data_IF_162083260835
#
_entry.id   IF_162083260835
#
_cell.length_a   1.000
_cell.length_b   1.000
_cell.length_c   1.000
_cell.angle_alpha   90.00
_cell.angle_beta   90.00
_cell.angle_gamma   90.00
#
_symmetry.space_group_name_H-M   'P 1'
#
loop_
_entity.id
_entity.type
_entity.pdbx_description
1 polymer ?
#
# COMPACT_ATOMS: atom_id res chain seq x y z
N UNK A 1 -6.83 -5.05 -28.20
CA UNK A 1 -5.20 -4.45 -28.26
C UNK A 1 -4.59 -3.73 -29.22
N UNK A 2 -4.56 -4.35 -30.24
CA UNK A 2 -4.26 -3.51 -31.36
C UNK A 2 -4.93 -2.51 -31.70
N UNK A 3 -5.93 -2.24 -31.25
CA UNK A 3 -6.94 -1.13 -31.70
C UNK A 3 -7.05 0.22 -30.81
N UNK A 4 -6.38 -0.40 -29.79
CA UNK A 4 -6.11 0.53 -28.43
C UNK A 4 -4.45 1.25 -28.80
N UNK A 5 -3.31 0.48 -29.22
CA UNK A 5 -2.24 0.67 -30.19
C UNK A 5 -2.20 1.99 -30.98
N UNK A 6 -3.55 1.77 -31.63
CA UNK A 6 -3.45 2.63 -32.81
C UNK A 6 -4.24 3.98 -32.72
N UNK A 7 -4.75 4.00 -31.53
CA UNK A 7 -5.46 5.30 -30.82
C UNK A 7 -4.59 5.78 -30.16
N UNK A 8 -3.55 5.05 -29.26
CA UNK A 8 -2.33 5.81 -28.51
C UNK A 8 -1.36 6.58 -29.56
N UNK A 9 -0.81 5.66 -31.11
CA UNK A 9 -0.43 6.37 -31.98
C UNK A 9 -0.73 7.83 -32.52
N UNK A 10 -2.39 7.50 -32.81
CA UNK A 10 -2.83 8.78 -33.01
C UNK A 10 -2.62 9.93 -31.89
N UNK A 11 -3.11 9.78 -30.86
CA UNK A 11 -2.11 10.62 -29.67
C UNK A 11 -0.83 11.48 -29.55
N UNK A 12 -0.37 10.38 -30.34
CA UNK A 12 1.42 11.01 -30.15
C UNK A 12 1.77 11.43 -31.88
N UNK A 13 0.58 11.92 -32.71
CA UNK A 13 0.85 12.81 -34.08
C UNK A 13 -0.30 13.95 -33.67
N UNK A 14 0.02 15.09 -33.21
CA UNK A 14 -0.57 16.40 -33.04
C UNK A 14 0.01 16.80 -34.75
N UNK A 15 -0.46 16.47 -35.74
CA UNK A 15 -0.38 16.72 -36.81
C UNK A 15 -1.34 18.16 -36.95
N UNK A 16 -0.91 19.26 -37.55
CA UNK A 16 -1.84 20.55 -37.37
C UNK A 16 -2.60 19.97 -38.66
N UNK A 17 -4.53 19.74 -38.42
CA UNK A 17 -5.09 19.91 -39.47
C UNK A 17 -5.09 21.20 -40.00
N UNK A 18 -4.20 22.10 -40.52
CA UNK A 18 -4.83 23.17 -41.27
C UNK A 18 -5.18 22.23 -42.37
N UNK A 19 -6.31 22.60 -42.68
CA UNK A 19 -7.01 22.59 -43.73
C UNK A 19 -7.04 23.70 -45.05
N UNK A 20 -5.67 23.86 -45.31
CA UNK A 20 -5.74 24.06 -46.59
C UNK A 20 -6.35 23.28 -47.72
N UNK A 21 -7.56 23.35 -48.22
CA UNK A 21 -7.78 23.20 -49.48
C UNK A 21 -6.87 24.05 -50.31
N UNK A 22 -5.78 23.39 -50.78
CA UNK A 22 -5.30 24.17 -51.49
C UNK A 22 -5.95 23.67 -53.45
N UNK A 23 -6.45 24.87 -53.30
CA UNK A 23 -7.28 25.85 -54.39
C UNK A 23 -8.49 26.69 -53.63
N UNK A 24 -9.40 26.99 -52.57
CA UNK A 24 -10.25 27.55 -52.34
C UNK A 24 -9.48 28.94 -52.05
N UNK A 25 -9.37 29.99 -52.59
CA UNK A 25 -8.53 31.32 -52.52
C UNK A 25 -9.39 31.85 -51.32
N UNK A 26 -9.62 32.10 -49.93
CA UNK A 26 -10.01 33.06 -49.07
C UNK A 26 -9.08 34.22 -48.91
N UNK A 27 -9.25 35.08 -49.79
CA UNK A 27 -8.06 36.26 -50.22
C UNK A 27 -7.83 36.72 -51.48
N UNK A 28 -8.38 37.52 -52.27
CA UNK A 28 -8.13 38.13 -53.35
C UNK A 28 -7.38 37.53 -54.92
N UNK A 29 -8.41 38.19 -55.82
CA UNK A 29 -7.76 38.14 -57.13
C UNK A 29 -7.45 39.64 -57.86
N UNK A 30 -6.46 39.97 -58.39
CA UNK A 30 -6.26 41.47 -58.33
C UNK A 30 -6.78 42.15 -59.64
N UNK A 31 -8.24 43.18 -58.83
CA UNK A 31 -8.91 43.90 -59.91
C UNK A 31 -9.79 44.78 -59.50
N UNK A 32 -9.35 45.32 -58.00
CA UNK A 32 -9.98 46.80 -57.03
C UNK A 32 -8.94 47.29 -56.43
N UNK A 33 -8.39 48.74 -56.74
CA UNK A 33 -7.35 49.32 -56.42
C UNK A 33 -8.04 50.85 -55.47
N UNK A 34 -7.35 51.15 -54.29
CA UNK A 34 -7.71 52.10 -53.23
C UNK A 34 -7.96 51.45 -52.12
N UNK A 35 -7.07 51.92 -51.08
CA UNK A 35 -8.22 51.48 -49.73
C UNK A 35 -7.52 49.84 -49.73
N UNK A 36 -6.36 49.38 -50.03
CA UNK A 36 -5.85 48.37 -49.45
C UNK A 36 -6.59 47.45 -48.29
N UNK A 37 -6.89 46.10 -48.65
CA UNK A 37 -7.41 45.39 -47.04
C UNK A 37 -6.43 45.30 -45.71
N UNK A 38 -6.65 46.10 -44.84
CA UNK A 38 -5.82 45.56 -43.42
C UNK A 38 -5.96 44.37 -43.51
N UNK A 39 -5.28 43.46 -43.78
CA UNK A 39 -4.97 41.73 -43.53
C UNK A 39 -5.57 41.83 -42.23
N UNK A 40 -6.55 40.78 -42.09
CA UNK A 40 -7.18 40.61 -40.92
C UNK A 40 -5.79 39.58 -40.28
N UNK A 41 -5.06 39.94 -39.11
CA UNK A 41 -4.63 39.10 -38.75
C UNK A 41 -4.83 37.93 -38.53
N UNK A 42 -4.81 36.80 -38.74
CA UNK A 42 -5.10 35.34 -38.37
C UNK A 42 -3.97 35.27 -37.66
N UNK A 43 -3.88 35.47 -36.33
CA UNK A 43 -2.96 34.53 -35.43
C UNK A 43 -2.81 33.03 -35.27
N UNK A 44 -1.63 33.17 -35.89
CA UNK A 44 -0.91 31.50 -35.66
C UNK A 44 -1.19 31.39 -34.13
N UNK A 45 -2.05 30.16 -33.94
CA UNK A 45 -2.87 29.97 -32.44
C UNK A 45 -1.94 28.89 -32.15
N UNK A 46 -0.87 29.37 -31.17
CA UNK A 46 -0.09 28.69 -30.16
C UNK A 46 -0.89 26.77 -29.79
N UNK A 47 -0.73 25.83 -29.71
CA UNK A 47 -1.29 24.71 -29.69
C UNK A 47 -1.18 25.13 -27.53
N UNK A 48 -2.86 24.27 -27.74
CA UNK A 48 -3.25 24.04 -26.04
C UNK A 48 -2.71 22.99 -25.44
N UNK A 49 -1.73 23.72 -24.35
CA UNK A 49 -1.14 22.79 -23.41
C UNK A 49 -2.13 22.62 -22.21
N UNK A 50 -1.72 21.20 -22.21
CA UNK A 50 -2.29 20.53 -20.85
C UNK A 50 -1.49 20.31 -19.53
N UNK A 51 -1.86 20.09 -18.66
CA UNK A 51 -1.43 19.36 -17.20
C UNK A 51 -1.04 18.24 -17.25
N UNK A 52 0.10 17.28 -16.96
CA UNK A 52 0.09 15.90 -17.26
C UNK A 52 -0.23 15.52 -15.76
N UNK A 53 -1.00 13.94 -15.78
CA UNK A 53 -1.38 13.68 -15.44
C UNK A 53 -0.56 12.70 -14.36
N UNK A 54 -0.65 12.82 -12.89
CA UNK A 54 0.15 11.84 -12.38
C UNK A 54 -0.09 10.16 -12.29
N UNK A 55 1.08 9.17 -12.26
CA UNK A 55 1.07 8.13 -12.71
C UNK A 55 0.49 7.35 -11.48
N UNK A 56 -0.48 6.22 -11.70
CA UNK A 56 -1.46 5.60 -10.59
C UNK A 56 -0.29 4.15 -9.75
N UNK A 57 -0.69 4.07 -8.56
CA UNK A 57 0.16 3.23 -8.10
C UNK A 57 -0.68 2.41 -6.50
N UNK A 58 -1.95 2.68 -6.91
CA UNK A 58 -2.83 2.23 -5.21
C UNK A 58 -2.95 0.49 -5.79
N UNK A 59 -3.07 -0.09 -6.76
CA UNK A 59 -3.09 -1.75 -7.22
C UNK A 59 -1.96 -2.45 -6.87
N UNK A 60 -0.99 -1.64 -7.15
CA UNK A 60 0.70 -2.15 -6.78
C UNK A 60 0.92 -2.26 -5.27
N UNK A 61 0.10 -1.90 -4.61
CA UNK A 61 0.13 -1.26 -3.20
C UNK A 61 -0.80 -2.06 -2.31
N UNK A 62 -2.54 -2.56 -2.66
CA UNK A 62 -3.23 -2.87 -1.72
C UNK A 62 -3.64 -4.74 -2.52
N UNK A 63 -4.06 -5.08 -2.32
CA UNK A 63 -4.39 -6.29 -2.76
C UNK A 63 -5.69 -6.19 -4.05
N UNK A 64 -5.80 -6.79 -4.68
CA UNK A 64 -7.32 -6.99 -5.13
C UNK A 64 -8.59 -7.96 -5.17
N UNK A 65 -9.35 -7.56 -4.87
CA UNK A 65 -10.81 -8.62 -4.63
C UNK A 65 -11.75 -8.17 -4.85
N UNK A 66 -11.97 -8.29 -6.53
CA UNK A 66 -13.60 -8.02 -6.54
C UNK A 66 -14.75 -8.98 -6.20
N UNK A 67 -15.68 -7.82 -6.00
CA UNK A 67 -16.98 -8.48 -5.72
C UNK A 67 -17.99 -8.73 -6.54
N UNK A 68 -18.74 -9.59 -6.61
CA UNK A 68 -19.76 -10.05 -7.28
C UNK A 68 -21.23 -9.44 -7.25
N UNK A 69 -21.20 -8.93 -5.39
CA UNK A 69 -22.49 -8.46 -4.88
C UNK A 69 -21.70 -7.41 -4.02
N UNK A 70 -22.92 -6.26 -3.96
CA UNK A 70 -22.67 -5.28 -2.93
C UNK A 70 -21.66 -5.26 -1.47
N UNK A 71 -22.13 -6.18 -1.20
CA UNK A 71 -21.35 -6.62 0.36
C UNK A 71 -20.77 -8.18 -0.06
N UNK A 72 -19.72 -7.95 0.64
CA UNK A 72 -18.53 -9.09 0.49
C UNK A 72 -18.30 -9.74 2.00
N UNK A 73 -18.34 -10.65 2.58
CA UNK A 73 -17.80 -11.68 3.80
C UNK A 73 -16.00 -11.80 3.44
N UNK A 74 -14.90 -11.27 4.06
CA UNK A 74 -13.73 -12.27 4.39
C UNK A 74 -14.23 -13.02 5.63
N UNK A 75 -13.51 -14.20 5.45
CA UNK A 75 -13.92 -15.47 6.97
C UNK A 75 -11.87 -15.19 7.01
N UNK A 76 -11.80 -15.32 8.45
CA UNK A 76 -10.76 -15.46 8.81
C UNK A 76 -10.68 -16.66 9.81
N UNK A 77 -9.63 -17.90 10.00
CA UNK A 77 -9.28 -18.59 10.67
C UNK A 77 -8.70 -18.34 11.87
N UNK A 78 -8.58 -18.44 13.17
CA UNK A 78 -7.63 -18.46 13.87
C UNK A 78 -7.14 -19.91 14.94
N UNK A 79 -6.50 -20.38 15.35
CA UNK A 79 -6.25 -21.68 15.91
C UNK A 79 -6.04 -21.12 17.24
N UNK A 80 -6.76 -21.37 18.61
CA UNK A 80 -6.85 -21.06 20.14
C UNK A 80 -6.56 -22.10 20.64
N UNK A 81 -5.96 -21.38 22.08
CA UNK A 81 -5.91 -22.68 23.20
C UNK A 81 -7.07 -22.60 24.06
N UNK A 82 -7.26 -23.86 24.62
CA UNK A 82 -8.56 -23.82 25.28
C UNK A 82 -8.60 -23.95 26.61
N UNK A 83 -8.61 -22.37 27.59
CA UNK A 83 -8.64 -22.48 29.09
C UNK A 83 -9.57 -22.96 29.10
N UNK A 84 -9.54 -23.92 30.14
CA UNK A 84 -10.72 -24.36 30.77
C UNK A 84 -11.99 -23.12 31.76
N UNK A 85 -11.29 -21.92 32.04
CA UNK A 85 -11.71 -21.39 33.00
C UNK A 85 -12.86 -20.87 31.95
N UNK A 86 -13.13 -20.58 30.94
CA UNK A 86 -14.07 -20.09 29.90
C UNK A 86 -15.36 -20.93 29.75
N UNK A 87 -16.59 -19.65 29.66
CA UNK A 87 -17.37 -20.34 29.50
C UNK A 87 -18.09 -20.54 27.74
N UNK A 88 -16.90 -20.11 27.18
CA UNK A 88 -16.92 -20.20 25.32
C UNK A 88 -14.88 -20.81 25.66
N UNK A 89 -15.01 -22.14 24.93
CA UNK A 89 -13.90 -22.63 24.65
C UNK A 89 -12.96 -21.94 23.45
N UNK A 90 -13.51 -20.50 22.99
CA UNK A 90 -12.97 -20.26 21.81
C UNK A 90 -11.95 -18.46 22.44
N UNK A 91 -12.00 -18.53 23.53
CA UNK A 91 -11.29 -17.00 23.95
C UNK A 91 -9.97 -17.85 24.58
N UNK A 92 -9.36 -18.41 24.35
CA UNK A 92 -7.93 -18.57 24.61
C UNK A 92 -6.87 -17.99 23.72
N UNK A 93 -5.55 -17.66 24.47
CA UNK A 93 -4.94 -17.14 23.52
C UNK A 93 -4.70 -17.48 21.67
N UNK A 94 -4.40 -16.86 21.02
CA UNK A 94 -4.12 -17.36 19.30
C UNK A 94 -3.03 -18.06 19.45
N UNK A 95 -2.81 -19.25 19.10
CA UNK A 95 -2.02 -20.69 18.53
C UNK A 95 -1.25 -19.94 17.07
N UNK A 96 -0.45 -20.65 16.93
CA UNK A 96 0.35 -20.34 15.85
C UNK A 96 1.00 -19.13 15.35
N UNK A 97 0.19 -18.17 16.34
CA UNK A 97 0.72 -16.47 15.54
C UNK A 97 2.07 -16.56 16.84
N UNK A 98 2.06 -16.33 18.06
CA UNK A 98 2.61 -16.37 19.25
C UNK A 98 3.88 -17.26 19.36
N UNK A 99 4.96 -16.87 20.38
CA UNK A 99 6.17 -17.90 20.44
C UNK A 99 4.92 -19.55 21.65
N UNK A 100 5.22 -20.08 20.72
CA UNK A 100 4.51 -21.75 21.17
C UNK A 100 4.98 -21.91 22.78
N UNK A 101 4.21 -21.98 23.45
CA UNK A 101 4.40 -22.51 24.97
C UNK A 101 4.39 -23.89 24.81
N UNK A 102 5.77 -23.83 24.94
CA UNK A 102 7.09 -25.09 25.32
C UNK A 102 6.30 -25.98 26.22
N UNK A 103 5.78 -25.67 27.02
CA UNK A 103 4.73 -26.44 28.03
C UNK A 103 3.83 -26.77 28.20
N UNK A 104 2.93 -26.31 27.15
CA UNK A 104 1.29 -26.61 27.32
C UNK A 104 1.02 -27.57 26.88
N UNK A 105 1.63 -28.39 25.78
CA UNK A 105 1.50 -30.31 25.37
C UNK A 105 2.20 -31.14 26.42
N UNK A 106 3.79 -30.58 27.70
CA UNK A 106 4.00 -31.45 28.49
C UNK A 106 3.02 -31.03 30.05
N UNK A 107 2.06 -30.49 30.08
CA UNK A 107 1.15 -29.88 31.65
C UNK A 107 -0.61 -30.82 31.20
N UNK A 108 -0.67 -31.34 32.16
CA UNK A 108 -2.24 -31.37 32.62
C UNK A 108 -2.72 -30.16 32.06
N UNK A 109 -4.34 -30.19 32.10
CA UNK A 109 -5.12 -28.65 32.12
C UNK A 109 -5.01 -28.36 33.48
N UNK A 110 -4.32 -28.97 34.80
CA UNK A 110 -3.88 -27.78 35.74
C UNK A 110 -2.64 -27.53 36.11
N UNK A 111 -1.75 -28.12 34.96
CA UNK A 111 -0.52 -27.23 35.46
C UNK A 111 0.35 -27.75 35.90
N UNK A 112 0.19 -29.39 36.84
CA UNK A 112 0.65 -29.38 38.22
C UNK A 112 1.92 -30.60 37.89
N UNK A 113 2.04 -30.57 36.35
CA UNK A 113 3.44 -31.92 36.27
C UNK A 113 5.04 -31.07 36.48
N UNK A 114 5.31 -31.08 37.78
CA UNK A 114 6.46 -30.56 38.54
C UNK A 114 7.38 -31.90 38.35
N UNK A 115 7.00 -33.20 38.49
CA UNK A 115 8.26 -34.07 38.78
C UNK A 115 9.08 -34.41 37.43
N UNK A 116 10.14 -34.72 37.94
CA UNK A 116 11.03 -35.20 37.20
C UNK A 116 11.34 -33.75 36.40
N UNK A 117 11.42 -32.24 36.64
CA UNK A 117 12.31 -31.30 35.78
C UNK A 117 13.18 -31.12 36.20
N UNK A 118 14.34 -30.88 34.81
CA UNK A 118 15.76 -30.95 35.19
C UNK A 118 16.53 -29.99 36.08
N UNK A 119 16.01 -28.70 36.04
CA UNK A 119 16.49 -28.09 36.62
C UNK A 119 15.69 -26.62 36.97
N UNK A 120 14.50 -26.61 37.68
CA UNK A 120 13.82 -25.33 37.71
C UNK A 120 14.55 -24.15 38.67
N UNK A 121 15.46 -24.38 39.42
CA UNK A 121 16.33 -23.38 39.92
C UNK A 121 17.09 -22.62 38.65
N UNK A 122 17.31 -22.93 37.58
CA UNK A 122 17.95 -22.62 36.36
C UNK A 122 16.95 -22.20 34.93
N UNK A 123 15.64 -22.29 35.13
CA UNK A 123 14.47 -22.31 34.26
C UNK A 123 14.51 -23.53 33.16
N UNK A 124 14.76 -24.57 33.96
CA UNK A 124 15.03 -25.61 32.88
C UNK A 124 14.15 -26.82 33.31
N UNK A 125 12.71 -26.79 32.26
CA UNK A 125 11.86 -27.75 33.27
C UNK A 125 10.77 -26.62 34.19
N UNK A 126 10.03 -25.81 33.77
CA UNK A 126 9.10 -25.14 34.31
C UNK A 126 7.27 -25.71 33.88
N UNK A 127 6.56 -25.28 35.05
CA UNK A 127 4.94 -25.29 34.67
C UNK A 127 4.36 -24.56 33.35
N UNK A 128 5.36 -23.73 32.89
CA UNK A 128 4.57 -22.30 32.38
C UNK A 128 5.92 -21.94 31.45
N UNK A 129 6.84 -21.21 30.04
CA UNK A 129 7.27 -20.80 29.58
C UNK A 129 7.41 -19.09 29.97
N UNK A 130 7.97 -18.25 29.58
CA UNK A 130 8.14 -16.69 30.61
C UNK A 130 9.44 -16.67 29.58
N UNK A 131 9.12 -15.40 29.30
CA UNK A 131 10.43 -14.23 28.40
C UNK A 131 10.35 -14.66 27.09
N UNK A 132 10.35 -13.47 25.91
CA UNK A 132 10.13 -13.65 24.38
C UNK A 132 11.51 -13.26 24.01
N UNK A 133 12.82 -12.98 24.70
CA UNK A 133 13.64 -12.39 23.97
C UNK A 133 15.13 -13.01 24.70
N UNK A 134 15.99 -13.70 24.06
CA UNK A 134 16.93 -14.63 24.55
C UNK A 134 18.01 -13.61 25.16
N UNK A 135 18.18 -12.33 25.00
CA UNK A 135 19.22 -11.38 25.39
C UNK A 135 18.94 -10.81 26.73
N UNK A 136 17.47 -10.84 27.30
CA UNK A 136 17.03 -11.41 28.30
C UNK A 136 18.44 -12.57 29.60
N UNK A 137 18.65 -13.13 28.56
CA UNK A 137 19.34 -14.35 29.19
C UNK A 137 21.33 -13.37 29.40
N UNK A 138 21.77 -11.73 28.90
CA UNK A 138 22.60 -11.19 29.56
C UNK A 138 22.57 -10.06 30.45
N UNK A 139 23.27 -9.95 31.42
CA UNK A 139 24.83 -11.62 32.15
C UNK A 139 23.62 -12.16 32.36
N UNK A 140 24.61 -13.58 32.11
CA UNK A 140 23.48 -14.83 32.79
C UNK A 140 23.95 -14.75 33.99
N UNK A 141 22.71 -14.78 34.66
CA UNK A 141 22.27 -15.17 36.42
C UNK A 141 21.05 -16.24 36.79
N UNK A 142 21.03 -16.70 37.84
CA UNK A 142 20.18 -17.92 37.63
C UNK A 142 18.71 -17.11 37.64
N UNK A 143 18.51 -16.01 38.14
CA UNK A 143 17.87 -14.56 38.25
C UNK A 143 17.01 -14.47 36.33
N UNK A 144 18.05 -14.49 35.93
CA UNK A 144 17.48 -13.64 34.10
C UNK A 144 17.10 -15.57 33.71
N UNK A 145 17.81 -16.89 33.77
CA UNK A 145 17.11 -17.72 33.15
C UNK A 145 15.76 -18.26 33.63
N UNK A 146 15.84 -17.78 35.05
CA UNK A 146 13.98 -17.98 35.35
C UNK A 146 13.26 -17.01 34.84
N UNK A 147 13.80 -16.47 34.53
CA UNK A 147 13.16 -14.65 33.21
C UNK A 147 13.18 -15.22 32.25
N UNK A 148 13.68 -16.31 31.67
CA UNK A 148 13.62 -16.58 30.60
C UNK A 148 13.64 -18.11 30.26
N UNK A 149 12.43 -18.86 30.97
CA UNK A 149 12.61 -20.24 31.72
C UNK A 149 11.28 -20.69 30.27
N UNK A 150 12.12 -22.50 30.35
CA UNK A 150 11.81 -23.13 29.18
C UNK A 150 10.90 -24.19 29.82
N UNK A 151 9.42 -24.53 29.78
CA UNK A 151 8.97 -25.97 29.78
C UNK A 151 9.32 -27.56 29.39
N UNK A 152 8.69 -28.14 29.98
CA UNK A 152 9.69 -29.28 29.89
C UNK A 152 8.32 -30.44 29.65
N UNK A 153 8.37 -31.55 29.13
CA UNK A 153 8.03 -32.89 28.47
C UNK A 153 7.15 -33.26 29.61
N UNK A 154 6.29 -33.72 29.80
CA UNK A 154 5.17 -35.31 30.54
C UNK A 154 6.68 -36.10 30.65
N UNK A 155 6.47 -36.55 32.05
CA UNK A 155 6.97 -37.92 32.49
C UNK A 155 6.19 -39.13 31.64
N UNK A 156 6.43 -39.92 31.39
CA UNK A 156 5.41 -41.12 30.95
C UNK A 156 4.61 -42.11 32.19
N UNK A 157 4.80 -41.57 33.00
CA UNK A 157 4.02 -42.15 33.86
C UNK A 157 3.21 -40.92 34.64
N UNK A 158 2.87 -39.68 34.33
CA UNK A 158 1.98 -38.46 34.49
C UNK A 158 1.33 -39.17 32.86
N UNK A 159 1.52 -38.90 31.65
CA UNK A 159 0.96 -38.83 30.35
C UNK A 159 0.27 -40.21 30.41
N UNK A 160 0.27 -41.37 31.21
CA UNK A 160 -0.35 -42.80 31.01
C UNK A 160 -1.62 -42.68 31.85
N UNK A 161 -1.70 -41.43 33.01
CA UNK A 161 -2.76 -41.23 33.78
C UNK A 161 -3.71 -40.15 33.03
N UNK A 162 -3.15 -39.54 32.03
CA UNK A 162 -4.08 -38.82 31.27
C UNK A 162 -5.34 -38.94 31.01
N UNK A 163 -6.29 -38.18 31.51
CA UNK A 163 -7.98 -38.61 30.87
C UNK A 163 -8.80 -39.02 32.12
N UNK A 164 -7.83 -39.41 32.89
CA UNK A 164 -8.00 -39.38 34.73
C UNK A 164 -8.62 -39.02 35.55
N UNK A 165 -9.20 -38.34 36.71
CA UNK A 165 -9.99 -37.51 37.53
C UNK A 165 -8.52 -36.59 37.89
N UNK A 166 -8.62 -35.42 37.62
CA UNK A 166 -7.93 -34.05 37.92
C UNK A 166 -6.42 -34.53 37.14
N UNK A 167 -6.61 -34.82 35.94
CA UNK A 167 -5.36 -35.15 34.96
C UNK A 167 -5.85 -34.53 33.29
N UNK A 168 -6.88 -33.84 33.04
CA UNK A 168 -7.13 -33.74 32.24
C UNK A 168 -6.01 -33.10 30.72
N UNK A 169 -6.35 -33.42 29.85
CA UNK A 169 -5.64 -33.06 28.44
C UNK A 169 -5.88 -31.51 28.44
N UNK A 170 -4.41 -31.12 27.93
CA UNK A 170 -4.93 -29.65 27.21
C UNK A 170 -5.69 -29.58 25.78
N UNK A 171 -6.34 -28.97 25.42
CA UNK A 171 -7.08 -28.77 24.29
C UNK A 171 -6.62 -27.46 23.47
N UNK A 172 -7.03 -27.95 21.98
CA UNK A 172 -6.88 -26.80 21.02
C UNK A 172 -8.22 -26.10 20.44
N UNK A 173 -8.50 -25.41 20.11
CA UNK A 173 -9.90 -25.29 18.96
C UNK A 173 -9.38 -24.34 17.86
N UNK A 174 -10.28 -24.41 17.10
CA UNK A 174 -10.26 -23.36 16.08
C UNK A 174 -11.60 -22.21 16.01
N UNK A 175 -11.88 -20.61 15.95
CA UNK A 175 -12.80 -19.88 15.33
C UNK A 175 -12.42 -19.40 14.03
N UNK A 176 -13.91 -19.14 13.74
CA UNK A 176 -14.34 -18.45 11.95
C UNK A 176 -14.77 -17.28 12.56
N UNK A 177 -13.77 -16.16 12.32
CA UNK A 177 -14.02 -14.84 12.19
C UNK A 177 -14.59 -14.25 10.73
N UNK A 178 -15.75 -13.37 10.68
CA UNK A 178 -16.45 -12.54 9.39
C UNK A 178 -16.02 -11.20 9.82
N UNK A 179 -15.48 -10.86 8.57
CA UNK A 179 -15.42 -9.30 8.01
C UNK A 179 -15.80 -8.89 7.23
N UNK A 180 -17.38 -7.76 7.25
CA UNK A 180 -17.84 -7.25 6.21
C UNK A 180 -17.22 -5.84 5.57
N UNK A 181 -17.46 -6.37 3.82
CA UNK A 181 -16.95 -5.27 3.44
C UNK A 181 -18.46 -4.34 1.99
N UNK A 182 -18.22 -3.48 2.07
CA UNK A 182 -19.92 -2.99 1.92
C UNK A 182 -19.08 -1.62 0.63
N UNK A 183 -19.25 -2.23 -0.57
CA UNK A 183 -19.16 -0.92 -1.71
C UNK A 183 -19.56 0.14 -1.50
N UNK A 184 -19.31 1.34 -1.55
CA UNK A 184 -19.28 2.83 -1.86
C UNK A 184 -19.36 2.77 -3.10
N UNK A 185 -19.77 3.94 -3.35
CA UNK A 185 -19.97 5.09 -4.71
C UNK A 185 -19.32 6.17 -4.72
N UNK A 186 -18.71 6.67 -5.77
CA UNK A 186 -18.08 7.49 -6.92
C UNK A 186 -19.25 7.85 -7.83
N UNK A 187 -19.05 9.32 -8.05
CA UNK A 187 -19.85 9.77 -9.32
C UNK A 187 -18.92 10.77 -9.79
N UNK A 188 -19.14 11.62 -10.73
CA UNK A 188 -18.80 12.87 -11.20
C UNK A 188 -19.86 13.28 -12.38
N UNK A 189 -20.24 14.23 -12.81
CA UNK A 189 -21.03 14.99 -13.83
C UNK A 189 -20.63 15.76 -14.37
N UNK A 190 -20.63 15.91 -16.03
CA UNK A 190 -19.89 17.15 -16.82
C UNK A 190 -21.56 17.80 -17.49
N UNK A 191 -21.22 18.63 -17.66
CA UNK A 191 -22.68 19.20 -18.55
C UNK A 191 -21.92 20.43 -19.68
N UNK A 192 -22.50 20.33 -20.98
CA UNK A 192 -21.99 20.97 -21.94
C UNK A 192 -22.81 21.65 -23.01
N UNK A 193 -22.42 22.75 -23.04
CA UNK A 193 -23.77 23.35 -24.18
C UNK A 193 -23.18 22.91 -25.54
N UNK A 194 -24.27 22.81 -26.63
CA UNK A 194 -24.20 22.78 -28.13
C UNK A 194 -23.21 23.71 -28.18
N UNK A 195 -23.80 25.19 -27.96
CA UNK A 195 -23.07 26.40 -28.85
C UNK A 195 -21.54 25.96 -28.47
N UNK A 196 -21.51 25.91 -26.89
CA UNK A 196 -19.75 25.68 -26.86
C UNK A 196 -18.99 24.59 -26.94
N UNK A 197 -19.54 23.49 -27.41
CA UNK A 197 -19.35 22.58 -28.08
C UNK A 197 -18.96 22.65 -29.92
N UNK A 198 -19.60 23.47 -30.63
CA UNK A 198 -19.97 23.80 -31.75
C UNK A 198 -18.86 25.23 -32.07
N UNK A 199 -18.55 26.14 -31.14
CA UNK A 199 -17.28 26.59 -30.84
C UNK A 199 -16.27 26.25 -30.34
N UNK A 200 -16.19 25.37 -29.24
CA UNK A 200 -14.65 24.62 -29.37
C UNK A 200 -14.65 23.68 -30.02
N UNK A 201 -15.08 23.42 -31.35
CA UNK A 201 -15.04 22.19 -32.72
C UNK A 201 -14.11 23.06 -33.54
N UNK A 202 -15.27 24.00 -33.94
CA UNK A 202 -14.64 25.36 -34.52
C UNK A 202 -13.28 25.76 -34.82
N UNK A 203 -12.90 26.26 -33.31
CA UNK A 203 -11.61 27.16 -33.28
C UNK A 203 -10.74 26.34 -32.94
N UNK A 204 -10.60 25.36 -32.09
CA UNK A 204 -10.00 24.51 -31.53
C UNK A 204 -9.53 22.63 -32.12
N UNK A 205 -10.64 22.93 -33.11
CA UNK A 205 -10.96 21.43 -33.79
C UNK A 205 -11.04 20.20 -32.50
N UNK A 206 -11.24 20.63 -31.24
CA UNK A 206 -11.30 19.56 -30.17
C UNK A 206 -12.83 19.16 -29.97
N UNK A 207 -12.90 18.08 -29.02
CA UNK A 207 -14.20 17.30 -29.12
C UNK A 207 -14.58 17.46 -27.71
N UNK A 208 -15.46 18.40 -27.37
CA UNK A 208 -15.93 18.98 -25.70
C UNK A 208 -16.29 17.29 -25.34
N UNK A 209 -17.28 16.47 -25.73
CA UNK A 209 -17.75 15.60 -24.82
C UNK A 209 -16.23 14.60 -24.93
N UNK A 210 -15.17 14.43 -25.35
CA UNK A 210 -14.35 13.25 -25.29
C UNK A 210 -13.41 14.19 -24.32
N UNK A 211 -13.17 15.66 -24.54
CA UNK A 211 -12.25 15.80 -23.47
C UNK A 211 -12.73 15.66 -21.83
N UNK A 212 -14.75 16.23 -21.75
CA UNK A 212 -14.66 16.14 -20.47
C UNK A 212 -14.85 14.38 -19.73
N UNK A 213 -15.41 13.74 -21.20
CA UNK A 213 -14.75 12.35 -20.55
C UNK A 213 -13.85 11.93 -20.21
N UNK A 214 -12.79 12.70 -20.74
CA UNK A 214 -11.38 12.53 -20.40
C UNK A 214 -11.16 12.68 -19.16
N UNK A 215 -11.36 13.72 -18.56
CA UNK A 215 -11.54 14.95 -17.32
C UNK A 215 -11.64 13.88 -16.04
N UNK A 216 -12.79 13.28 -16.18
CA UNK A 216 -14.17 13.12 -15.27
C UNK A 216 -13.42 11.85 -15.36
N UNK A 217 -13.24 10.60 -15.87
CA UNK A 217 -12.69 9.47 -15.96
C UNK A 217 -11.38 9.31 -15.18
N UNK A 218 -10.26 10.12 -15.64
CA UNK A 218 -9.14 10.45 -15.11
C UNK A 218 -9.35 10.74 -13.44
N UNK A 219 -9.59 12.21 -13.01
CA UNK A 219 -10.62 12.58 -12.09
C UNK A 219 -10.52 11.54 -10.79
N UNK A 220 -11.82 10.96 -10.58
CA UNK A 220 -12.41 9.54 -10.52
C UNK A 220 -10.87 8.57 -10.35
N UNK A 221 -10.56 8.51 -11.11
CA UNK A 221 -9.26 7.17 -10.83
C UNK A 221 -7.99 7.83 -10.15
N UNK A 222 -8.00 9.17 -10.37
CA UNK A 222 -6.72 9.66 -9.17
C UNK A 222 -7.53 9.77 -7.61
N UNK A 223 -8.53 10.08 -7.57
CA UNK A 223 -9.23 10.36 -6.12
C UNK A 223 -9.13 8.61 -5.44
N UNK A 224 -9.82 7.83 -6.52
CA UNK A 224 -9.48 6.33 -5.76
C UNK A 224 -8.04 6.05 -5.43
N UNK A 225 -7.30 6.16 -6.33
CA UNK A 225 -6.05 5.98 -5.78
C UNK A 225 -5.44 6.59 -4.72
N UNK A 226 -5.54 7.97 -4.79
CA UNK A 226 -5.22 8.78 -3.39
C UNK A 226 -6.14 8.20 -1.87
N UNK A 227 -7.48 7.80 -2.27
CA UNK A 227 -7.78 6.91 -1.54
C UNK A 227 -7.29 6.27 -0.57
N UNK A 228 -6.86 5.14 -1.45
CA UNK A 228 -6.13 3.97 -1.00
C UNK A 228 -4.71 4.29 -0.40
N UNK A 229 -3.93 5.30 -1.05
CA UNK A 229 -2.17 6.19 -0.30
C UNK A 229 -2.82 6.24 0.91
N UNK A 230 -3.52 7.14 1.32
CA UNK A 230 -4.56 7.95 2.20
C UNK A 230 -4.55 7.05 3.21
N UNK A 231 -5.49 5.44 3.19
CA UNK A 231 -5.64 4.70 3.77
C UNK A 231 -4.63 4.01 4.47
N UNK A 232 -3.96 3.19 3.53
CA UNK A 232 -2.05 2.93 3.77
C UNK A 232 -1.43 3.96 4.94
N UNK A 233 -1.38 5.54 4.93
CA UNK A 233 -1.30 6.11 6.17
C UNK A 233 -1.60 6.01 7.23
N UNK A 234 -3.44 6.43 7.21
CA UNK A 234 -3.85 5.81 8.66
C UNK A 234 -4.07 4.47 9.09
N UNK A 235 -3.98 3.35 8.51
CA UNK A 235 -3.44 2.46 8.95
C UNK A 235 -2.03 1.63 9.28
N UNK A 236 -1.23 2.46 8.90
CA UNK A 236 -0.03 2.09 9.34
C UNK A 236 0.70 2.38 10.60
N UNK A 237 1.16 1.09 11.13
CA UNK A 237 1.77 1.61 12.69
C UNK A 237 2.95 2.49 12.46
N UNK A 238 3.43 3.17 13.94
CA UNK A 238 4.53 3.63 13.85
C UNK A 238 5.79 3.40 13.83
N UNK A 239 6.51 3.78 12.55
CA UNK A 239 7.70 2.75 12.72
C UNK A 239 8.57 3.59 14.01
N UNK A 240 10.21 3.13 13.72
CA UNK A 240 11.18 3.68 14.87
C UNK A 240 10.98 3.55 16.04
N UNK A 241 10.55 2.69 16.49
CA UNK A 241 10.37 2.52 18.71
C UNK A 241 11.77 2.11 19.37
N UNK A 242 12.41 0.99 18.68
CA UNK A 242 13.71 0.89 19.47
C UNK A 242 14.89 1.91 18.93
N UNK A 243 16.00 1.76 19.90
CA UNK A 243 17.24 2.18 19.31
C UNK A 243 17.22 3.56 18.00
N UNK A 244 16.19 4.46 19.15
CA UNK A 244 16.19 5.79 18.66
C UNK A 244 15.78 7.03 19.62
N UNK A 245 16.24 8.05 19.36
CA UNK A 245 16.63 8.83 20.50
C UNK A 245 15.15 8.99 21.02
N UNK A 246 14.04 9.29 20.09
CA UNK A 246 12.89 9.58 20.26
C UNK A 246 11.85 8.94 19.35
N UNK A 247 11.10 7.98 19.82
CA UNK A 247 10.09 7.12 19.17
C UNK A 247 9.24 7.49 17.93
N UNK A 248 8.84 6.73 16.99
CA UNK A 248 8.49 7.49 15.80
C UNK A 248 9.14 8.06 15.21
N UNK A 249 10.49 8.68 15.32
CA UNK A 249 11.17 9.52 14.57
C UNK A 249 12.31 9.19 14.01
N UNK A 250 13.18 9.22 13.01
CA UNK A 250 14.77 9.13 13.05
C UNK A 250 15.39 10.06 12.45
N UNK A 251 16.21 10.63 13.36
CA UNK A 251 16.84 12.02 13.60
C UNK A 251 18.49 11.39 13.05
N UNK A 252 18.86 12.26 11.25
CA UNK A 252 20.08 11.65 10.65
C UNK A 252 21.07 12.11 11.51
N UNK A 253 20.80 13.06 12.50
CA UNK A 253 21.79 13.22 13.04
C UNK A 253 22.52 13.15 14.53
N UNK A 254 21.24 12.26 15.09
CA UNK A 254 21.32 11.78 16.68
C UNK A 254 20.96 10.03 16.49
N UNK A 255 20.35 9.74 15.33
CA UNK A 255 20.29 7.99 15.36
C UNK A 255 21.08 7.50 14.79
N UNK A 256 22.20 8.59 13.77
CA UNK A 256 22.92 8.17 12.96
C UNK A 256 24.70 8.70 13.42
N UNK A 257 25.37 7.91 13.48
CA UNK A 257 26.59 8.47 13.91
C UNK A 257 27.51 8.72 12.84
N UNK A 258 26.94 9.13 11.34
CA UNK A 258 28.16 8.90 10.09
C UNK A 258 28.26 10.73 10.62
N UNK A 259 29.62 10.76 10.11
CA UNK A 259 30.24 11.94 9.86
C UNK A 259 29.82 12.70 9.18
N UNK A 260 29.47 12.04 7.61
CA UNK A 260 29.37 12.69 6.48
C UNK A 260 27.98 12.24 6.06
N UNK A 261 27.07 12.67 5.25
CA UNK A 261 26.08 12.50 4.85
C UNK A 261 25.66 11.56 4.49
N UNK A 262 26.11 10.78 3.89
CA UNK A 262 26.04 9.12 2.77
C UNK A 262 26.19 8.40 3.88
N UNK A 263 27.23 8.19 4.80
CA UNK A 263 27.05 7.51 6.16
C UNK A 263 25.70 7.31 6.89
N UNK A 264 25.14 8.66 7.17
CA UNK A 264 23.91 8.70 7.40
C UNK A 264 23.01 8.19 7.08
N UNK A 265 22.31 8.08 6.08
CA UNK A 265 21.64 7.80 4.98
C UNK A 265 22.02 6.43 5.03
N UNK A 266 22.93 5.12 5.21
CA UNK A 266 23.66 4.22 5.73
C UNK A 266 22.71 3.71 6.81
N UNK A 267 22.89 4.72 7.68
CA UNK A 267 21.88 3.90 9.34
C UNK A 267 20.39 4.78 8.84
N UNK A 268 19.56 5.18 8.18
CA UNK A 268 18.50 5.17 7.56
C UNK A 268 17.85 3.75 6.54
N UNK A 269 19.08 3.22 5.84
CA UNK A 269 18.69 1.72 5.26
C UNK A 269 18.94 0.76 6.34
N UNK A 270 19.50 0.89 7.62
CA UNK A 270 19.64 -0.30 8.62
C UNK A 270 17.91 0.15 9.47
N UNK A 271 17.82 1.36 9.44
CA UNK A 271 16.61 1.50 10.29
C UNK A 271 15.43 1.17 9.34
N UNK A 272 15.21 1.10 8.00
CA UNK A 272 14.30 0.80 7.44
C UNK A 272 13.87 -0.86 7.27
N UNK A 273 15.38 -1.40 7.41
CA UNK A 273 15.44 -2.94 7.39
C UNK A 273 15.04 -3.57 8.95
N UNK A 274 15.65 -2.86 9.95
CA UNK A 274 14.67 -2.94 10.99
C UNK A 274 13.12 -3.18 10.95
N UNK A 275 12.50 -1.87 10.88
CA UNK A 275 11.06 -2.11 10.60
C UNK A 275 10.40 -2.73 9.58
N UNK A 276 11.21 -3.51 8.78
CA UNK A 276 10.78 -4.21 7.12
C UNK A 276 10.81 -5.68 8.58
N UNK A 277 11.83 -5.73 9.66
CA UNK A 277 12.14 -7.10 10.51
C UNK A 277 10.78 -7.21 11.49
N UNK A 278 10.33 -5.93 11.94
CA UNK A 278 9.53 -6.37 12.53
C UNK A 278 8.14 -6.22 11.89
N UNK A 279 7.56 -5.78 10.88
CA UNK A 279 6.91 -6.06 10.04
C UNK A 279 6.72 -8.00 10.18
N UNK A 280 7.82 -8.79 9.82
CA UNK A 280 7.98 -10.14 9.58
C UNK A 280 7.90 -10.53 10.93
N UNK A 281 7.98 -10.24 11.85
CA UNK A 281 7.85 -10.91 12.99
C UNK A 281 5.99 -10.66 13.19
N UNK A 282 5.54 -10.08 13.16
CA UNK A 282 3.89 -9.35 13.41
C UNK A 282 3.56 -9.74 12.66
N UNK A 283 3.34 -10.23 11.24
CA UNK A 283 2.27 -10.70 9.84
C UNK A 283 2.91 -12.15 9.81
N UNK A 284 3.93 -12.53 10.23
CA UNK A 284 4.17 -14.23 10.10
C UNK A 284 4.10 -14.31 8.53
N UNK A 285 4.33 -13.22 7.57
CA UNK A 285 3.94 -13.76 6.15
C UNK A 285 5.47 -13.27 5.61
N UNK A 286 6.11 -12.63 5.84
CA UNK A 286 7.36 -11.96 5.21
C UNK A 286 7.63 -10.36 5.88
N UNK A 287 9.61 -10.02 5.43
CA UNK A 287 9.88 -8.93 5.51
C UNK A 287 9.10 -8.15 4.87
N UNK A 288 8.63 -6.70 5.33
CA UNK A 288 8.63 -5.57 4.60
C UNK A 288 9.49 -5.16 2.64
N UNK A 289 8.76 -5.43 2.18
CA UNK A 289 8.83 -5.53 0.40
C UNK A 289 8.92 -4.20 -0.68
N UNK A 290 8.12 -3.41 0.77
CA UNK A 290 7.23 -2.06 -0.05
C UNK A 290 7.85 -1.07 0.26
N UNK A 291 8.12 -0.14 0.25
CA UNK A 291 8.15 1.70 0.58
C UNK A 291 7.56 2.71 -0.05
N UNK A 292 6.86 3.39 0.28
CA UNK A 292 6.25 4.73 0.07
C UNK A 292 6.75 5.47 0.71
N UNK A 293 7.45 6.47 0.09
CA UNK A 293 8.13 7.68 0.65
C UNK A 293 8.24 9.03 0.34
N UNK A 294 8.47 10.05 0.74
CA UNK A 294 8.54 11.28 -0.34
C UNK A 294 10.13 11.39 -0.93
N UNK A 295 9.62 12.21 -2.30
CA UNK A 295 10.43 12.42 -3.08
C UNK A 295 12.59 12.17 -2.15
N UNK A 296 12.28 13.42 -1.59
CA UNK A 296 13.98 13.50 -0.41
C UNK A 296 14.27 12.57 -0.29
N UNK A 297 13.18 11.51 0.24
CA UNK A 297 13.65 9.80 1.52
C UNK A 297 13.98 9.12 0.05
N UNK A 298 13.45 9.35 -0.91
CA UNK A 298 13.67 8.09 -2.06
C UNK A 298 15.25 8.85 -2.80
N UNK A 299 15.19 9.94 -2.88
CA UNK A 299 16.88 10.75 -2.93
C UNK A 299 17.75 9.95 -2.06
N UNK A 300 17.64 10.15 -0.44
CA UNK A 300 18.52 9.82 0.09
C UNK A 300 18.77 8.34 -0.11
N UNK A 301 17.82 7.78 -0.45
CA UNK A 301 18.18 6.03 -0.94
C UNK A 301 19.18 5.81 -1.60
N UNK A 302 18.91 6.52 -2.81
CA UNK A 302 19.44 6.49 -3.95
C UNK A 302 20.88 6.31 -3.47
N UNK A 303 21.43 7.74 -2.68
CA UNK A 303 22.72 7.92 -2.47
C UNK A 303 23.24 7.38 -1.35
N UNK A 304 22.81 6.53 -0.49
CA UNK A 304 23.22 5.42 0.20
C UNK A 304 23.45 4.53 -0.83
N UNK A 305 22.83 3.73 -1.58
CA UNK A 305 23.15 2.91 -2.61
C UNK A 305 24.53 2.89 -3.27
N UNK A 306 24.93 3.74 -3.87
CA UNK A 306 25.88 4.21 -5.08
C UNK A 306 27.28 4.17 -4.06
N UNK A 307 27.66 3.98 -3.11
CA UNK A 307 28.93 3.42 -2.44
C UNK A 307 29.14 1.82 -2.70
N UNK A 308 28.05 0.97 -3.15
CA UNK A 308 28.64 0.05 -3.00
C UNK A 308 30.22 -0.23 -3.90
N UNK A 309 31.31 -0.89 -3.62
CA UNK A 309 32.45 -1.06 -4.25
C UNK A 309 32.24 -2.32 -5.23
N UNK A 310 31.49 -3.00 -5.54
CA UNK A 310 31.36 -3.94 -6.55
C UNK A 310 30.58 -3.87 -7.69
N UNK A 311 30.71 -4.00 -9.28
CA UNK A 311 30.37 -3.56 -10.41
C UNK A 311 29.55 -4.61 -10.83
N UNK A 312 28.22 -4.72 -10.10
CA UNK A 312 27.27 -5.65 -10.69
C UNK A 312 26.31 -5.65 -9.78
N UNK A 313 25.59 -4.34 -9.85
CA UNK A 313 23.71 -4.08 -9.85
C UNK A 313 23.41 -2.33 -10.69
N UNK A 314 23.10 -1.96 -11.17
CA UNK A 314 23.22 -0.43 -11.41
C UNK A 314 21.65 -0.14 -10.77
N UNK A 315 21.95 0.06 -9.53
CA UNK A 315 20.65 0.19 -8.45
C UNK A 315 20.42 2.08 -8.90
N UNK A 316 20.00 2.25 -9.96
CA UNK A 316 19.79 3.37 -10.38
C UNK A 316 18.06 3.83 -10.06
N UNK A 317 17.75 4.78 -8.95
CA UNK A 317 16.46 4.65 -8.55
C UNK A 317 15.84 6.19 -9.76
N UNK A 318 15.01 5.94 -10.58
CA UNK A 318 14.68 7.30 -11.06
C UNK A 318 13.86 7.92 -10.68
N UNK A 319 14.64 9.02 -9.48
CA UNK A 319 13.60 9.99 -8.50
C UNK A 319 13.42 11.15 -9.40
N UNK A 320 12.28 11.19 -10.02
CA UNK A 320 11.57 12.12 -10.30
C UNK A 320 9.80 11.91 -9.96
N UNK A 321 8.90 13.53 -9.53
CA UNK A 321 7.96 13.58 -8.69
C UNK A 321 6.92 13.62 -9.59
N UNK A 322 7.69 14.50 -10.93
CA UNK A 322 6.58 14.77 -12.08
C UNK A 322 6.33 13.27 -13.47
N UNK A 323 7.23 12.31 -13.10
CA UNK A 323 7.23 11.26 -13.94
C UNK A 323 6.89 10.08 -13.41
N UNK A 324 7.53 9.35 -12.60
CA UNK A 324 7.78 7.79 -12.45
C UNK A 324 7.34 7.97 -11.31
N UNK A 325 6.13 7.63 -10.53
CA UNK A 325 5.66 7.34 -8.93
C UNK A 325 6.19 5.65 -8.91
N UNK A 326 6.95 5.12 -9.41
CA UNK A 326 8.14 3.96 -9.32
C UNK A 326 9.21 4.55 -9.66
N UNK A 327 9.92 4.25 -8.47
CA UNK A 327 11.25 4.71 -8.65
C UNK A 327 12.21 3.61 -8.95
N UNK A 328 11.84 2.56 -8.01
CA UNK A 328 12.47 1.53 -8.67
C UNK A 328 12.97 0.39 -7.32
N UNK A 329 13.52 -0.62 -7.67
CA UNK A 329 13.90 -1.49 -6.39
C UNK A 329 15.36 -1.79 -5.79
N UNK A 330 15.71 -0.90 -4.54
CA UNK A 330 16.75 -0.99 -3.74
C UNK A 330 17.32 -2.31 -3.14
N UNK A 331 18.09 -2.73 -3.35
CA UNK A 331 19.22 -3.87 -2.77
C UNK A 331 18.57 -5.30 -3.63
N UNK A 332 17.63 -5.05 -4.56
CA UNK A 332 17.68 -6.18 -4.89
C UNK A 332 15.69 -6.84 -4.34
N UNK A 333 15.33 -5.77 -2.90
CA UNK A 333 14.65 -6.40 -1.96
C UNK A 333 13.39 -5.47 -2.09
N UNK A 334 13.51 -4.05 -1.99
CA UNK A 334 12.63 -2.96 -1.44
C UNK A 334 12.01 -2.78 -2.54
N UNK A 335 10.91 -2.49 -3.17
CA UNK A 335 10.29 -1.64 -4.15
C UNK A 335 9.61 -0.31 -3.65
N UNK A 336 10.53 0.88 -4.48
CA UNK A 336 10.33 2.03 -3.82
C UNK A 336 9.31 2.52 -4.49
N UNK A 337 8.36 3.60 -4.24
CA UNK A 337 7.51 4.28 -4.39
C UNK A 337 7.63 5.23 -4.27
N UNK A 338 7.35 6.75 -4.81
CA UNK A 338 7.39 8.31 -4.51
C UNK A 338 6.01 9.00 -4.55
N UNK A 339 5.86 9.15 -3.51
CA UNK A 339 4.69 9.75 -3.58
C UNK A 339 4.28 11.59 -3.91
N UNK A 340 3.96 12.01 -5.43
CA UNK A 340 4.15 13.24 -5.70
C UNK A 340 3.29 14.10 -4.98
N UNK A 341 2.40 13.89 -3.95
CA UNK A 341 1.89 14.52 -2.83
C UNK A 341 2.66 14.78 -1.70
N UNK A 342 3.07 14.41 -1.31
CA UNK A 342 3.95 14.00 -0.20
C UNK A 342 4.81 15.82 -0.33
N UNK A 343 4.99 16.55 0.64
CA UNK A 343 5.70 17.84 0.94
C UNK A 343 6.82 17.81 0.72
N UNK A 344 7.33 18.28 -0.11
CA UNK A 344 8.74 17.92 -0.24
C UNK A 344 9.09 19.48 -0.36
N UNK A 345 8.62 20.50 -0.29
CA UNK A 345 8.80 21.62 0.65
C UNK A 345 8.91 21.99 2.57
N UNK A 346 8.33 20.68 3.02
CA UNK A 346 7.72 20.67 4.41
C UNK A 346 9.72 20.14 4.91
N UNK A 347 9.72 20.72 6.14
CA UNK A 347 10.95 19.57 7.11
C UNK A 347 10.58 18.43 7.24
N UNK A 348 9.39 18.11 7.59
CA UNK A 348 8.95 17.02 8.03
C UNK A 348 8.44 15.64 6.51
N UNK A 349 9.74 14.65 6.40
CA UNK A 349 9.67 13.68 5.79
C UNK A 349 9.40 12.57 6.07
N UNK A 350 8.90 11.89 5.63
CA UNK A 350 8.70 10.49 6.20
C UNK A 350 8.54 9.09 4.75
N UNK A 351 8.41 7.78 5.61
CA UNK A 351 8.11 7.14 4.53
C UNK A 351 7.62 5.44 5.12
N UNK A 352 6.76 4.93 4.62
CA UNK A 352 6.19 4.04 5.14
C UNK A 352 6.54 2.77 4.61
N UNK A 353 7.17 1.62 5.11
CA UNK A 353 7.09 0.26 5.36
C UNK A 353 6.22 -0.67 5.04
N UNK A 354 5.84 -1.50 3.95
CA UNK A 354 4.48 -2.45 4.06
C UNK A 354 5.14 -3.76 3.35
N UNK A 355 4.49 -5.05 3.89
CA UNK A 355 4.67 -6.19 3.14
C UNK A 355 3.37 -6.45 2.33
N UNK A 356 3.45 -6.74 1.03
CA UNK A 356 2.42 -7.38 0.33
C UNK A 356 3.10 -8.66 -0.56
N UNK A 357 2.85 -9.78 -0.24
CA UNK A 357 2.78 -11.25 -1.06
C UNK A 357 2.51 -11.04 -2.41
N UNK A 358 2.98 -12.17 -3.23
CA UNK A 358 2.59 -12.66 -4.38
C UNK A 358 1.14 -12.78 -5.12
N UNK A 359 0.27 -13.65 -3.53
CA UNK A 359 -0.98 -13.35 -3.78
C UNK A 359 -1.68 -12.24 -3.30
N UNK A 360 -3.05 -11.85 -3.94
CA UNK A 360 -3.49 -10.42 -3.75
C UNK A 360 -4.46 -11.11 -2.44
N UNK A 361 -4.43 -12.36 -2.03
CA UNK A 361 -5.05 -12.47 -0.36
C UNK A 361 -4.00 -11.98 0.47
N UNK A 362 -2.45 -11.70 0.25
CA UNK A 362 -1.75 -11.67 1.33
C UNK A 362 -1.18 -10.01 1.27
N UNK A 363 -2.24 -9.57 1.66
CA UNK A 363 -1.87 -7.43 1.27
C UNK A 363 -2.64 -7.30 2.64
N UNK A 364 -1.85 -6.22 3.59
CA UNK A 364 -2.44 -5.32 4.66
C UNK A 364 -3.56 -4.60 4.28
N UNK A 365 -3.94 -4.17 2.93
CA UNK A 365 -5.05 -3.50 2.50
C UNK A 365 -6.04 -4.30 1.74
N UNK A 366 -7.19 -4.21 1.63
CA UNK A 366 -7.91 -4.84 0.18
C UNK A 366 -8.52 -3.67 -0.19
N UNK A 367 -8.26 -3.71 -1.78
CA UNK A 367 -9.39 -2.66 -2.70
C UNK A 367 -10.60 -3.90 -3.55
N UNK A 368 -11.30 -3.33 -2.70
CA UNK A 368 -12.71 -4.78 -3.78
C UNK A 368 -13.41 -4.11 -4.96
N UNK A 369 -13.38 -3.68 -5.90
CA UNK A 369 -14.10 -3.28 -6.85
C UNK A 369 -15.44 -3.98 -6.95
N UNK A 370 -16.31 -3.50 -7.21
CA UNK A 370 -17.63 -3.77 -7.17
C UNK A 370 -18.30 -3.80 -8.97
N UNK A 371 -18.37 -2.47 -9.29
CA UNK A 371 -18.84 -1.72 -10.29
C UNK A 371 -17.68 -0.90 -11.09
N UNK A 372 -16.92 -1.47 -12.04
CA UNK A 372 -16.15 -0.59 -12.94
C UNK A 372 -16.76 0.81 -13.29
N UNK A 373 -15.69 1.79 -13.85
CA UNK A 373 -16.00 2.63 -13.84
C UNK A 373 -16.73 2.89 -15.36
N UNK A 374 -17.99 3.22 -15.13
CA UNK A 374 -19.52 3.41 -16.36
C UNK A 374 -19.66 4.66 -16.48
N UNK A 375 -19.86 4.42 -17.81
CA UNK A 375 -20.09 6.38 -18.70
C UNK A 375 -21.36 6.34 -18.87
N UNK A 376 -22.15 7.28 -18.51
CA UNK A 376 -23.42 7.43 -18.40
C UNK A 376 -23.82 8.96 -19.53
N UNK A 377 -24.62 8.68 -20.73
CA UNK A 377 -25.17 9.93 -20.88
C UNK A 377 -26.47 10.27 -20.98
N UNK A 378 -26.56 11.07 -21.18
CA UNK A 378 -28.56 11.84 -20.81
C UNK A 378 -28.38 13.46 -21.50
N UNK A 379 -29.48 13.68 -22.08
CA UNK A 379 -29.54 15.08 -22.53
C UNK A 379 -30.84 15.38 -21.40
N UNK A 380 -30.56 16.95 -20.54
CA UNK A 380 -31.90 17.39 -20.16
C UNK A 380 -33.03 17.52 -20.99
N UNK A 381 -34.17 16.97 -20.19
CA UNK A 381 -35.02 17.01 -20.88
C UNK A 381 -35.59 18.96 -21.24
N UNK A 382 -35.13 20.10 -20.34
CA UNK A 382 -35.81 21.24 -19.94
C UNK A 382 -35.08 21.88 -21.01
N UNK A 383 -33.59 21.75 -21.13
CA UNK A 383 -32.27 22.74 -21.91
C UNK A 383 -31.88 21.90 -23.71
N UNK A 384 -32.28 20.57 -23.47
CA UNK A 384 -32.06 19.77 -24.45
C UNK A 384 -30.31 20.02 -24.70
N UNK A 385 -29.42 20.47 -23.40
CA UNK A 385 -28.24 20.29 -23.56
C UNK A 385 -27.84 19.11 -23.00
N UNK A 386 -26.41 18.23 -23.62
CA UNK A 386 -25.75 17.35 -23.71
C UNK A 386 -25.34 16.88 -21.94
N UNK A 387 -25.21 15.79 -21.41
CA UNK A 387 -24.50 16.09 -19.94
C UNK A 387 -23.90 13.96 -20.41
N UNK A 388 -22.61 14.19 -19.46
CA UNK A 388 -22.40 13.24 -19.24
C UNK A 388 -21.78 12.94 -17.98
N UNK A 389 -21.44 11.74 -17.41
CA UNK A 389 -21.28 10.78 -16.25
C UNK A 389 -20.48 10.09 -16.01
N UNK A 390 -19.65 9.72 -15.06
CA UNK A 390 -19.47 8.35 -14.56
C UNK A 390 -19.64 7.92 -13.19
N UNK A 391 -19.91 6.44 -12.86
CA UNK A 391 -20.14 5.63 -11.71
C UNK A 391 -19.07 4.81 -11.67
N UNK A 392 -19.07 4.55 -10.63
CA UNK A 392 -18.38 3.47 -10.04
C UNK A 392 -18.41 3.10 -8.63
N UNK A 393 -18.43 1.74 -8.31
CA UNK A 393 -18.37 0.95 -7.24
C UNK A 393 -17.80 -0.12 -6.50
N UNK A 394 -16.95 0.60 -5.12
CA UNK A 394 -15.80 -0.41 -5.10
C UNK A 394 -15.66 -0.09 -3.25
N UNK A 395 -15.54 -1.30 -2.55
CA UNK A 395 -15.01 -1.30 -1.28
C UNK A 395 -13.73 -1.63 -0.96
N UNK A 396 -13.20 -0.86 0.33
CA UNK A 396 -12.11 -1.22 1.26
C UNK A 396 -12.00 -1.60 2.12
N UNK A 397 -11.37 -2.50 2.64
CA UNK A 397 -11.13 -3.01 4.21
C UNK A 397 -9.51 -3.62 4.29
N UNK A 398 -9.04 -3.38 5.52
CA UNK A 398 -7.99 -4.20 6.42
C UNK A 398 -8.38 -5.51 6.60
N UNK A 399 -7.24 -6.32 6.21
CA UNK A 399 -7.04 -7.52 6.16
C UNK A 399 -7.10 -8.37 7.85
N UNK A 400 -8.18 -8.72 8.14
CA UNK A 400 -8.24 -9.68 9.58
C UNK A 400 -7.06 -9.99 10.02
N UNK A 401 -5.98 -10.31 9.32
CA UNK A 401 -4.76 -10.40 10.20
C UNK A 401 -3.73 -9.60 10.16
N UNK A 402 -3.98 -7.78 9.91
CA UNK A 402 -3.19 -6.77 10.11
C UNK A 402 -2.91 -6.20 11.12
N UNK A 403 -3.89 -6.39 12.03
CA UNK A 403 -3.31 -5.67 13.01
C UNK A 403 -2.24 -6.65 14.29
N UNK A 404 -2.11 -7.94 13.55
CA UNK A 404 -1.01 -8.88 14.47
C UNK A 404 -1.54 -9.18 15.80
N UNK A 405 -3.01 -9.25 15.66
CA UNK A 405 -3.64 -9.86 17.23
C UNK A 405 -4.81 -10.80 16.87
#
# INVERSE_FOLDING_TARGET
>A
QERFLSEEKAFLSEAPTVSTNSGANAGFSAGATATGPVAGFDPVLISLIRRAMPNLVAYDLAGVQPMNAPTGLIFAMRSRFVDGTNANSMLGTEALFNEPDSAFSGQTSQNGNSSGFVDASTGLGTTAQSGSNPGALNPSTDATQVAYDVGQGMRTDESENLGESGKSFNEMAFSIEKITVTAKSRALKAEYSLELAQDLKAIHGLNAEAELANILSTEILAEINREVIRTIYKTAETGAQVNVASAGTFNLDVDSNGRWSVEKFKGLLFQIERDANAIAQRTRRGKGNIILCSADVASALTMAGVLDYTPALNANLNVDDTGNTFAGVINGKYRVYIDPFAANSAATQYYVIGYKGTSPYDAGLFYCPYVPLQMVRAVGQDTFQPKIGFKTRYGMVENPFSQGT
#
